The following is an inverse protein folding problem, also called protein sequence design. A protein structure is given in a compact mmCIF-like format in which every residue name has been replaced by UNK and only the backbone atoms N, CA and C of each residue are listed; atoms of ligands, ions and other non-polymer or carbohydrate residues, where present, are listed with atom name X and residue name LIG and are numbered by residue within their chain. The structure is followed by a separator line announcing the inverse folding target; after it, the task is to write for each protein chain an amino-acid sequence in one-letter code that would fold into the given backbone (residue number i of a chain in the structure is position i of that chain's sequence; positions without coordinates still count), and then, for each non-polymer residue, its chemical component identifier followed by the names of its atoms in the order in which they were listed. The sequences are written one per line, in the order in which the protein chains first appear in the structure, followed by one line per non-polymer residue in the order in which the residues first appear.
data_IF_123164045219
#
_entry.id   IF_123164045219
#
_cell.length_a   1.000
_cell.length_b   1.000
_cell.length_c   1.000
_cell.angle_alpha   90.00
_cell.angle_beta   90.00
_cell.angle_gamma   90.00
#
_symmetry.space_group_name_H-M   'P 1'
#
loop_
_entity.id
_entity.type
_entity.pdbx_description
1 polymer ?
#
# COMPACT_ATOMS: atom_id res chain seq x y z
N UNK A 1 10.76 -4.55 -3.18
CA UNK A 1 9.29 -4.53 -4.14
C UNK A 1 8.49 -5.85 -4.03
N UNK A 2 7.44 -5.85 -3.66
CA UNK A 2 6.96 -7.46 -4.08
C UNK A 2 5.50 -7.86 -4.11
N UNK A 3 5.11 -8.39 -5.21
CA UNK A 3 3.35 -9.24 -5.17
C UNK A 3 3.35 -9.85 -3.36
N UNK A 4 2.66 -9.21 -2.56
CA UNK A 4 2.15 -9.41 -1.26
C UNK A 4 0.32 -10.49 -1.58
N UNK A 5 -0.05 -9.77 -2.64
CA UNK A 5 -1.48 -10.90 -2.27
C UNK A 5 -2.45 -10.33 -1.71
N UNK A 6 -2.44 -8.90 -0.89
CA UNK A 6 -2.91 -8.38 0.05
C UNK A 6 -3.66 -7.25 -0.44
N UNK A 7 -4.83 -6.96 0.30
CA UNK A 7 -5.42 -5.38 -0.50
C UNK A 7 -5.40 -4.51 1.12
N UNK A 8 -4.44 -3.63 1.24
CA UNK A 8 -4.28 -2.86 2.75
C UNK A 8 -5.29 -1.71 2.37
N UNK A 9 -6.21 -1.61 1.71
CA UNK A 9 -7.64 -1.11 2.06
C UNK A 9 -7.32 0.52 2.03
N UNK A 10 -7.96 1.51 1.54
CA UNK A 10 -7.91 2.65 1.37
C UNK A 10 -7.93 3.57 2.74
N UNK A 11 -8.35 2.95 3.92
CA UNK A 11 -8.16 3.55 5.55
C UNK A 11 -6.81 3.03 6.40
N UNK A 12 -6.35 4.61 7.09
CA UNK A 12 -5.25 3.88 8.10
C UNK A 12 -5.50 2.84 8.70
N UNK A 13 -6.31 3.50 9.45
CA UNK A 13 -7.11 2.67 10.76
C UNK A 13 -6.07 1.83 11.47
N UNK A 14 -5.27 2.28 12.30
CA UNK A 14 -4.41 2.07 13.16
C UNK A 14 -2.72 1.38 12.72
N UNK A 15 -2.82 2.08 11.84
CA UNK A 15 -1.37 2.06 10.96
C UNK A 15 -0.69 3.56 10.46
N UNK A 16 -0.98 4.12 11.49
CA UNK A 16 -0.29 5.69 11.41
C UNK A 16 1.47 5.77 11.60
N UNK A 17 1.60 6.07 9.94
CA UNK A 17 3.31 5.92 9.95
C UNK A 17 3.43 4.92 8.93
N UNK A 18 2.70 3.74 8.91
CA UNK A 18 2.97 2.67 7.76
C UNK A 18 2.38 2.96 6.90
N UNK A 19 0.85 3.47 6.70
CA UNK A 19 0.43 3.28 5.50
C UNK A 19 -0.92 4.94 5.21
N UNK A 20 -0.15 5.21 4.33
CA UNK A 20 -0.57 6.62 3.55
C UNK A 20 -2.08 6.85 3.19
N UNK A 21 -2.55 6.12 3.63
CA UNK A 21 -4.02 6.26 3.26
C UNK A 21 -4.61 6.47 1.69
N UNK A 22 -4.10 6.30 0.72
CA UNK A 22 -4.27 6.78 -0.89
C UNK A 22 -4.91 5.43 -1.45
N UNK A 23 -5.13 4.05 -0.88
CA UNK A 23 -5.47 3.05 -1.87
C UNK A 23 -6.78 2.77 -1.63
N UNK A 24 -7.32 2.02 -2.74
CA UNK A 24 -9.04 1.65 -3.28
C UNK A 24 -9.05 0.67 -2.85
N UNK A 25 -10.44 0.00 -2.51
CA UNK A 25 -11.05 -1.01 -1.70
C UNK A 25 -10.97 -1.06 -0.33
N UNK A 26 -11.32 -2.28 -0.13
CA UNK A 26 -11.46 -2.58 1.80
C UNK A 26 -10.32 -3.38 2.01
N UNK A 27 -9.62 -3.27 3.03
CA UNK A 27 -8.37 -4.02 4.08
C UNK A 27 -9.19 -5.25 4.02
N UNK A 28 -8.55 -6.56 3.36
CA UNK A 28 -8.34 -7.65 3.47
C UNK A 28 -7.41 -8.71 4.85
N UNK A 29 -7.60 -9.61 5.52
CA UNK A 29 -6.84 -9.87 5.92
C UNK A 29 -5.31 -10.05 5.50
N UNK A 30 -5.24 -10.01 4.47
CA UNK A 30 -3.53 -10.48 3.72
C UNK A 30 -2.99 -8.70 4.03
N UNK A 31 -3.26 -8.21 3.48
CA UNK A 31 -3.03 -7.13 3.67
C UNK A 31 -4.01 -6.16 4.97
N UNK A 32 -4.20 -6.60 6.02
CA UNK A 32 -3.66 -6.39 7.55
C UNK A 32 -2.45 -7.32 8.16
N UNK A 33 -2.06 -8.48 7.63
CA UNK A 33 -0.73 -9.20 8.03
C UNK A 33 0.55 -8.28 7.74
N UNK A 34 0.26 -7.49 6.48
CA UNK A 34 1.24 -6.78 5.59
C UNK A 34 1.04 -5.36 6.43
N UNK A 35 0.25 -4.74 6.95
CA UNK A 35 0.39 -4.15 8.13
C UNK A 35 1.50 -4.04 9.25
N UNK A 36 0.37 -5.10 9.93
CA UNK A 36 0.78 -5.87 10.99
C UNK A 36 2.92 -6.07 10.55
N UNK A 37 3.21 -6.44 9.95
CA UNK A 37 4.69 -7.06 9.43
C UNK A 37 5.34 -5.92 9.24
N UNK A 38 4.92 -4.55 8.86
CA UNK A 38 5.38 -3.16 8.78
C UNK A 38 5.64 -2.23 9.89
N UNK A 39 4.66 -2.48 10.87
CA UNK A 39 4.30 -1.41 11.97
C UNK A 39 5.77 -1.30 12.87
N UNK A 40 6.73 -1.78 13.29
CA UNK A 40 7.71 -1.97 13.65
C UNK A 40 9.06 -0.89 13.04
N UNK A 41 9.20 -1.22 11.61
CA UNK A 41 10.34 -0.48 10.96
C UNK A 41 10.18 0.05 9.26
N UNK A 42 9.34 -0.66 9.15
CA UNK A 42 8.62 -0.37 7.50
C UNK A 42 7.53 0.50 6.86
N UNK A 43 7.55 1.06 5.98
CA UNK A 43 6.24 1.42 5.74
C UNK A 43 5.79 1.36 4.17
N UNK A 44 4.87 1.04 3.92
CA UNK A 44 4.31 0.60 2.31
C UNK A 44 4.03 1.71 1.63
N UNK A 45 5.52 2.07 0.79
CA UNK A 45 5.44 4.09 0.07
C UNK A 45 4.36 3.83 -0.51
N UNK A 46 4.09 2.96 -1.67
CA UNK A 46 3.11 3.16 -2.11
C UNK A 46 1.65 3.98 -2.27
N UNK A 47 0.99 3.55 -0.78
CA UNK A 47 0.11 4.21 -0.36
C UNK A 47 0.06 5.62 0.01
N UNK A 48 1.29 6.44 0.43
CA UNK A 48 1.87 7.57 0.16
C UNK A 48 1.31 8.39 -0.71
N UNK A 49 1.45 8.08 -1.98
CA UNK A 49 1.23 8.71 -3.27
C UNK A 49 0.21 8.84 -3.87
N UNK A 50 -0.83 9.82 -3.88
CA UNK A 50 -1.92 10.39 -4.54
C UNK A 50 -1.92 10.38 -6.08
N UNK A 51 -2.05 9.09 -6.37
CA UNK A 51 -2.04 8.70 -7.38
C UNK A 51 -3.70 8.76 -8.48
N UNK A 52 -3.98 8.58 -9.57
CA UNK A 52 -5.40 8.73 -10.24
C UNK A 52 -5.27 7.28 -10.13
N UNK A 53 -6.59 6.72 -10.13
CA UNK A 53 -6.76 4.99 -9.98
C UNK A 53 -6.70 4.17 -11.31
N UNK A 54 -6.34 4.78 -12.34
CA UNK A 54 -5.64 4.53 -13.60
C UNK A 54 -4.49 4.17 -13.19
N UNK A 55 -3.45 4.96 -12.76
CA UNK A 55 -2.11 4.74 -12.30
C UNK A 55 -2.23 3.75 -11.07
N UNK A 56 -2.81 3.30 -10.14
CA UNK A 56 -2.52 2.58 -8.73
C UNK A 56 -3.35 1.11 -9.59
N UNK A 57 -4.06 1.00 -10.85
CA UNK A 57 -4.09 -0.42 -10.80
C UNK A 57 -2.55 -1.01 -11.29
N UNK A 58 -2.46 -1.91 -10.91
CA UNK A 58 -1.70 -3.05 -10.70
C UNK A 58 -1.66 -4.32 -12.03
N UNK A 59 -3.48 -4.65 -11.57
CA UNK A 59 -3.67 -6.11 -11.72
C UNK A 59 -5.61 -6.17 -12.51
N UNK A 60 -5.82 -6.17 -13.57
CA UNK A 60 -7.14 -5.95 -14.22
C UNK A 60 -7.49 -7.70 -14.76
N UNK A 61 -8.60 -8.10 -14.18
CA UNK A 61 -9.10 -9.07 -14.81
C UNK A 61 -10.80 -8.99 -14.61
N UNK A 62 -11.31 -9.14 -15.59
CA UNK A 62 -13.01 -9.16 -16.32
C UNK A 62 -13.56 -7.87 -15.47
N UNK A 63 -12.88 -6.70 -15.45
CA UNK A 63 -12.99 -5.33 -15.02
C UNK A 63 -13.38 -5.24 -13.29
N UNK A 64 -12.67 -6.03 -12.72
CA UNK A 64 -12.12 -6.21 -11.41
C UNK A 64 -10.91 -5.55 -11.12
N UNK A 65 -10.70 -4.10 -11.16
CA UNK A 65 -9.37 -3.53 -10.55
C UNK A 65 -8.84 -3.47 -9.07
N UNK A 66 -7.56 -4.35 -9.28
CA UNK A 66 -6.43 -5.02 -8.23
C UNK A 66 -5.35 -3.95 -7.44
N UNK A 67 -5.24 -3.77 -6.29
CA UNK A 67 -4.02 -3.41 -6.34
C UNK A 67 -2.77 -4.29 -5.26
N UNK A 68 -1.77 -5.67 -6.18
CA UNK A 68 -1.59 -6.04 -5.07
C UNK A 68 -0.07 -6.15 -4.81
N UNK A 69 0.78 -5.74 -5.81
CA UNK A 69 1.93 -4.59 -5.62
C UNK A 69 2.41 -3.92 -4.63
N UNK A 70 3.65 -3.73 -4.05
CA UNK A 70 3.84 -3.33 -2.52
C UNK A 70 5.64 -2.85 -2.33
N UNK A 71 5.85 -1.42 -2.69
CA UNK A 71 7.52 -1.29 -2.21
C UNK A 71 6.94 -0.99 -0.98
N UNK A 72 8.18 -1.54 -0.18
CA UNK A 72 8.68 -1.21 1.17
C UNK A 72 9.76 -0.91 2.00
N UNK A 73 9.99 0.23 2.50
CA UNK A 73 10.97 0.95 2.75
C UNK A 73 11.10 1.04 4.40
N UNK A 74 12.60 1.20 5.02
CA UNK A 74 12.63 1.75 6.08
C UNK A 74 11.59 3.24 6.37
N UNK A 75 11.46 3.49 7.74
CA UNK A 75 10.75 4.43 8.06
C UNK A 75 11.38 5.98 7.80
N UNK A 76 12.91 5.32 8.43
CA UNK A 76 13.96 6.83 8.05
C UNK A 76 14.37 6.69 6.64
N UNK A 77 13.73 6.45 5.84
CA UNK A 77 14.39 6.38 4.59
C UNK A 77 12.87 6.83 3.73
N UNK A 78 11.78 6.63 4.38
CA UNK A 78 10.70 7.54 3.87
C UNK A 78 10.75 8.51 2.98
N UNK A 79 11.23 9.50 3.55
CA UNK A 79 11.42 10.65 3.55
C UNK A 79 12.26 11.39 1.70
N UNK A 80 13.03 10.24 1.79
CA UNK A 80 13.58 9.94 0.01
C UNK A 80 12.79 10.05 -0.67
N UNK A 81 11.99 9.37 -0.57
CA UNK A 81 10.84 8.84 -1.91
C UNK A 81 10.23 10.37 -2.53
N UNK A 82 10.12 10.03 -3.83
CA UNK A 82 9.81 10.94 -4.45
C UNK A 82 8.73 10.05 -6.02
N UNK A 83 7.55 10.38 -6.05
CA UNK A 83 6.71 10.16 -7.32
C UNK A 83 7.39 10.98 -7.98
N UNK A 84 7.53 10.28 -9.27
CA UNK A 84 8.01 10.57 -10.50
C UNK A 84 7.22 10.41 -11.84
#
# INVERSE_FOLDING_TARGET
MGDFNGHVGKWIQGFEGVHGGNRIGERNMEGRMLLEFCDEELCVVNTWFRKTKKRKINFSVGGKDTVIDFMLVGMENRKYLRDV
#
